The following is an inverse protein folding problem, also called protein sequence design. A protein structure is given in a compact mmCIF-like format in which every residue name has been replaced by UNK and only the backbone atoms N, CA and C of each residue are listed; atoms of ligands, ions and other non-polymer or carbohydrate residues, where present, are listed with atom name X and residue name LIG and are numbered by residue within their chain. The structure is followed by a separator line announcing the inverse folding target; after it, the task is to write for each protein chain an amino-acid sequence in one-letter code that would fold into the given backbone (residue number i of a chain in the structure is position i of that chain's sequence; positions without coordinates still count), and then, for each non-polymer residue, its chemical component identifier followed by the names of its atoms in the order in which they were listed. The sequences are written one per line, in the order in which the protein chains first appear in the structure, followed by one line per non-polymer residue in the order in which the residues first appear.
data_IF_303355487255
#
_entry.id   IF_303355487255
#
_cell.length_a   1.000
_cell.length_b   1.000
_cell.length_c   1.000
_cell.angle_alpha   90.00
_cell.angle_beta   90.00
_cell.angle_gamma   90.00
#
_symmetry.space_group_name_H-M   'P 1'
#
loop_
_entity.id
_entity.type
_entity.pdbx_description
1 polymer ?
#
# COMPACT_ATOMS: atom_id res chain seq x y z
N UNK A 1 6.56 -24.26 19.70
CA UNK A 1 7.33 -24.84 18.55
C UNK A 1 6.62 -24.51 17.51
N UNK A 2 5.28 -23.67 16.95
CA UNK A 2 4.33 -24.03 16.42
C UNK A 2 4.31 -22.97 15.19
N UNK A 3 5.88 -21.74 14.70
CA UNK A 3 5.40 -21.03 13.79
C UNK A 3 5.78 -21.53 12.50
N UNK A 4 5.69 -22.83 12.28
CA UNK A 4 5.87 -23.27 10.76
C UNK A 4 4.83 -23.04 9.94
N UNK A 5 3.93 -22.75 10.29
CA UNK A 5 2.73 -22.70 9.35
C UNK A 5 1.93 -20.80 8.89
N UNK A 6 2.41 -20.28 9.75
CA UNK A 6 2.38 -18.72 9.56
C UNK A 6 1.68 -18.05 8.51
N UNK A 7 0.94 -17.89 7.60
CA UNK A 7 1.01 -17.11 6.46
C UNK A 7 0.94 -15.87 6.28
N UNK A 8 2.56 -15.60 5.93
CA UNK A 8 2.92 -14.32 5.83
C UNK A 8 2.10 -13.61 4.90
N UNK A 9 0.99 -12.56 5.12
CA UNK A 9 0.14 -11.76 4.54
C UNK A 9 1.27 -10.42 3.81
N UNK A 10 1.51 -10.36 2.52
CA UNK A 10 2.26 -9.59 1.95
C UNK A 10 1.20 -8.92 1.17
N UNK A 11 1.28 -7.37 0.79
CA UNK A 11 1.06 -6.26 -0.25
C UNK A 11 2.05 -6.39 -1.26
N UNK A 12 1.37 -6.35 -2.43
CA UNK A 12 2.01 -6.39 -3.68
C UNK A 12 1.87 -4.81 -4.17
N UNK A 13 3.01 -4.39 -4.57
CA UNK A 13 3.41 -2.81 -5.22
C UNK A 13 2.00 -3.03 -6.38
N UNK A 14 0.83 -2.12 -6.32
CA UNK A 14 0.01 -1.37 -6.92
C UNK A 14 0.92 -1.32 -8.04
N UNK A 15 1.51 -0.36 -8.08
CA UNK A 15 2.49 0.27 -9.58
C UNK A 15 3.74 0.39 -9.24
N UNK A 16 4.24 0.50 -10.15
CA UNK A 16 5.86 0.78 -10.27
C UNK A 16 6.12 2.64 -9.77
N UNK A 17 7.23 2.72 -8.80
CA UNK A 17 7.79 3.86 -8.21
C UNK A 17 8.65 3.91 -7.02
N UNK A 18 8.41 4.78 -6.66
CA UNK A 18 9.35 4.87 -5.29
C UNK A 18 7.96 5.05 -4.15
N UNK A 19 8.11 4.07 -3.22
CA UNK A 19 7.43 4.56 -1.50
C UNK A 19 7.78 5.55 -0.37
N UNK A 20 7.14 6.45 -0.61
CA UNK A 20 7.03 7.40 0.18
C UNK A 20 6.45 7.33 1.84
N UNK A 21 6.76 8.22 2.34
CA UNK A 21 6.17 8.20 3.57
C UNK A 21 4.48 9.11 3.32
N UNK A 22 3.44 8.47 3.94
CA UNK A 22 1.98 8.64 3.96
C UNK A 22 1.98 10.12 4.93
N UNK A 23 2.93 10.96 5.58
CA UNK A 23 3.39 12.21 5.89
C UNK A 23 3.52 12.94 5.19
N UNK A 24 4.26 13.19 3.66
CA UNK A 24 4.71 13.70 3.05
C UNK A 24 3.61 13.80 1.94
N UNK A 25 2.73 13.12 2.11
CA UNK A 25 1.59 13.50 0.84
C UNK A 25 0.83 14.55 1.17
N UNK A 26 0.85 15.74 0.07
CA UNK A 26 0.37 16.88 -0.08
C UNK A 26 -1.05 17.21 0.76
N UNK A 27 -1.91 16.36 1.18
CA UNK A 27 -3.16 16.21 1.22
C UNK A 27 -3.28 15.68 2.58
N UNK A 28 -3.75 16.26 3.78
CA UNK A 28 -4.08 16.36 4.98
C UNK A 28 -4.38 15.25 5.21
N UNK A 29 -5.62 14.42 4.50
CA UNK A 29 -7.15 13.45 5.12
C UNK A 29 -5.52 12.18 4.83
N UNK A 30 -5.03 12.24 4.17
CA UNK A 30 -3.81 11.09 4.05
C UNK A 30 -2.42 11.51 4.87
N UNK A 31 -1.96 12.44 4.77
CA UNK A 31 -0.61 12.61 6.02
C UNK A 31 -1.14 12.36 7.48
N UNK A 32 -2.31 13.26 7.57
CA UNK A 32 -2.68 12.66 9.27
C UNK A 32 -3.54 11.19 9.02
N UNK A 33 -3.01 10.38 8.28
CA UNK A 33 -3.82 9.12 8.42
C UNK A 33 -5.50 8.75 9.29
N UNK A 34 -6.06 10.18 8.66
CA UNK A 34 -7.24 9.95 8.87
C UNK A 34 -8.84 8.48 8.28
N UNK A 35 -8.06 8.63 7.15
CA UNK A 35 -8.56 7.14 6.38
C UNK A 35 -7.72 5.47 6.46
N UNK A 36 -7.02 5.76 7.34
CA UNK A 36 -6.23 4.39 7.91
C UNK A 36 -4.86 4.56 7.62
N UNK A 37 -3.79 3.76 8.06
CA UNK A 37 -2.25 3.56 7.92
C UNK A 37 -1.99 3.04 7.06
N UNK A 38 -0.73 3.37 6.32
CA UNK A 38 -0.47 3.24 5.06
C UNK A 38 1.15 3.76 4.72
N UNK A 39 1.51 3.63 3.07
CA UNK A 39 2.25 4.40 2.61
C UNK A 39 1.58 5.45 1.15
N UNK A 40 2.37 5.87 0.95
CA UNK A 40 2.93 6.07 -0.76
C UNK A 40 3.30 5.89 -1.49
N UNK A 41 2.82 6.10 -2.89
CA UNK A 41 3.82 5.65 -3.70
C UNK A 41 3.94 7.21 -5.17
N UNK A 42 5.43 7.36 -5.25
CA UNK A 42 5.39 8.61 -6.35
C UNK A 42 5.13 7.51 -7.44
N UNK A 43 4.57 7.11 -8.40
CA UNK A 43 4.58 6.86 -9.46
C UNK A 43 5.24 7.36 -10.49
N UNK A 44 5.56 5.28 -11.61
CA UNK A 44 6.68 5.84 -12.69
C UNK A 44 5.35 5.04 -13.65
N UNK A 45 5.35 5.44 -14.78
CA UNK A 45 4.35 5.18 -15.68
C UNK A 45 2.53 4.95 -15.61
N UNK A 46 1.66 4.08 -15.45
CA UNK A 46 0.05 4.60 -16.33
C UNK A 46 -0.49 3.35 -15.84
N UNK A 47 0.37 2.17 -15.40
CA UNK A 47 -0.33 0.54 -15.14
C UNK A 47 -0.71 0.43 -13.82
N UNK A 48 -1.78 0.37 -13.27
CA UNK A 48 -1.91 -0.18 -11.57
C UNK A 48 -2.58 -1.58 -12.00
N UNK A 49 -2.47 -2.05 -10.94
CA UNK A 49 -2.94 -3.63 -9.94
C UNK A 49 -2.77 -3.30 -9.02
N UNK A 50 -3.73 -5.15 -9.18
CA UNK A 50 -4.52 -5.04 -7.46
C UNK A 50 -3.27 -5.17 -6.89
N UNK A 51 -3.18 -4.79 -5.56
CA UNK A 51 -2.06 -5.24 -4.49
C UNK A 51 -2.58 -6.12 -3.54
N UNK A 52 -3.44 -6.68 -3.76
CA UNK A 52 -3.60 -8.26 -3.24
C UNK A 52 -4.82 -8.95 -3.76
N UNK A 53 -5.23 -10.09 -3.83
CA UNK A 53 -6.38 -10.67 -4.58
C UNK A 53 -7.67 -10.07 -3.53
N UNK A 54 -9.08 -9.98 -4.15
CA UNK A 54 -9.98 -9.43 -3.62
C UNK A 54 -10.95 -8.99 -4.60
N UNK A 55 -11.88 -8.96 -4.34
CA UNK A 55 -13.56 -8.42 -4.87
C UNK A 55 -13.47 -6.72 -5.10
N UNK A 56 -13.77 -6.02 -5.99
CA UNK A 56 -14.10 -4.53 -6.14
C UNK A 56 -15.42 -4.49 -5.32
N UNK A 57 -15.93 -3.52 -4.54
CA UNK A 57 -16.97 -2.95 -3.94
C UNK A 57 -17.58 -1.68 -3.86
#
# INVERSE_FOLDING_TARGET
MFELLKKKKSIIAPVDGKTVELSQVPDKVFAEKMVGDGLAIDTVGNIITAPSDGSLT
#
